data_IF_848162448058
#
_entry.id   IF_848162448058
#
_cell.length_a   1.000
_cell.length_b   1.000
_cell.length_c   1.000
_cell.angle_alpha   90.00
_cell.angle_beta   90.00
_cell.angle_gamma   90.00
#
_symmetry.space_group_name_H-M   'P 1'
#
loop_
_entity.id
_entity.type
_entity.pdbx_description
1 polymer ?
#
# COMPACT_ATOMS: atom_id res chain seq x y z
N UNK A 1 -25.80 -4.65 0.68
CA UNK A 1 -25.00 -3.22 1.56
C UNK A 1 -23.11 -3.72 1.41
N UNK A 2 -22.90 -4.63 2.12
CA UNK A 2 -21.78 -5.19 2.50
C UNK A 2 -20.57 -4.75 1.00
N UNK A 3 -21.19 -5.55 -0.12
CA UNK A 3 -20.71 -5.93 -1.30
C UNK A 3 -20.22 -4.40 -1.92
N UNK A 4 -21.32 -3.24 -1.97
CA UNK A 4 -21.12 -2.22 -2.52
C UNK A 4 -20.40 -1.08 -1.38
N UNK A 5 -19.82 -1.34 -0.13
CA UNK A 5 -19.37 -0.62 0.45
C UNK A 5 -17.42 -1.32 0.22
N UNK A 6 -17.39 -2.56 -0.07
CA UNK A 6 -16.59 -3.17 -0.29
C UNK A 6 -15.55 -2.89 -2.03
N UNK A 7 -16.56 -2.46 -2.93
CA UNK A 7 -16.50 -1.80 -4.38
C UNK A 7 -15.72 -0.52 -4.17
N UNK A 8 -16.85 0.23 -3.14
CA UNK A 8 -16.29 1.42 -3.02
C UNK A 8 -15.00 1.76 -2.21
N UNK A 9 -14.87 0.96 -0.92
CA UNK A 9 -13.28 1.00 -0.75
C UNK A 9 -12.25 0.67 -1.81
N UNK A 10 -12.44 -0.30 -2.41
CA UNK A 10 -11.35 -0.79 -3.85
C UNK A 10 -11.68 0.30 -5.02
N UNK A 11 -12.54 1.48 -5.08
CA UNK A 11 -12.52 2.28 -5.97
C UNK A 11 -11.95 3.23 -5.97
N UNK A 12 -11.42 3.70 -4.44
CA UNK A 12 -10.76 4.55 -3.26
C UNK A 12 -9.53 4.19 -3.15
N UNK A 13 -9.32 2.68 -2.82
CA UNK A 13 -7.82 2.58 -2.97
C UNK A 13 -7.18 2.91 -4.41
N UNK A 14 -7.90 1.89 -5.88
CA UNK A 14 -7.63 2.32 -7.03
C UNK A 14 -7.04 3.84 -7.78
N UNK A 15 -8.14 5.04 -7.00
CA UNK A 15 -8.14 6.10 -7.02
C UNK A 15 -6.53 7.12 -6.63
N UNK A 16 -6.33 6.09 -5.06
CA UNK A 16 -5.17 6.71 -4.63
C UNK A 16 -3.76 6.31 -5.16
N UNK A 17 -4.05 4.74 -5.05
CA UNK A 17 -3.01 4.08 -6.12
C UNK A 17 -2.42 4.75 -7.79
N UNK A 18 -3.93 4.81 -8.24
CA UNK A 18 -3.34 5.65 -9.39
C UNK A 18 -2.72 7.20 -9.04
N UNK A 19 -3.39 7.74 -8.36
CA UNK A 19 -3.06 9.79 -8.37
C UNK A 19 -2.05 9.68 -7.95
N UNK A 20 -0.73 9.16 -7.41
CA UNK A 20 0.62 8.88 -7.24
C UNK A 20 1.58 8.95 -8.30
N UNK A 21 1.39 8.13 -9.35
CA UNK A 21 1.91 7.52 -10.67
C UNK A 21 1.73 9.01 -11.85
N UNK A 22 0.19 9.49 -11.90
CA UNK A 22 -0.79 10.65 -12.28
C UNK A 22 0.09 11.94 -11.81
N UNK A 23 0.28 12.31 -10.55
CA UNK A 23 0.66 13.71 -10.27
C UNK A 23 2.06 13.58 -10.32
N UNK A 24 3.08 12.66 -10.10
CA UNK A 24 4.59 12.68 -9.93
C UNK A 24 5.17 11.71 -10.68
N UNK A 25 5.09 11.05 -11.91
CA UNK A 25 5.45 10.00 -12.12
C UNK A 25 6.94 9.75 -12.09
N UNK A 26 7.93 10.66 -12.31
CA UNK A 26 9.17 10.95 -12.30
C UNK A 26 10.01 10.34 -10.81
N UNK A 27 9.01 11.25 -9.49
CA UNK A 27 9.15 10.58 -8.36
C UNK A 27 8.66 9.51 -8.22
N UNK A 28 7.80 9.29 -8.29
CA UNK A 28 7.08 7.70 -8.61
C UNK A 28 8.06 6.81 -8.62
N UNK A 29 8.87 6.73 -10.00
CA UNK A 29 9.35 5.86 -10.51
C UNK A 29 10.54 5.81 -9.70
N UNK A 30 11.15 6.98 -9.27
CA UNK A 30 12.64 7.13 -8.67
C UNK A 30 12.31 6.53 -7.35
N UNK A 31 11.11 6.57 -6.49
CA UNK A 31 10.88 5.71 -5.10
C UNK A 31 10.99 4.07 -6.02
N UNK A 32 10.14 3.42 -7.01
CA UNK A 32 9.72 2.14 -6.97
C UNK A 32 11.76 1.70 -7.14
N UNK A 33 12.14 2.44 -8.34
CA UNK A 33 13.84 2.07 -8.79
C UNK A 33 14.85 2.01 -7.26
N UNK A 34 14.40 2.57 -6.15
CA UNK A 34 15.12 3.18 -4.83
C UNK A 34 14.52 1.70 -4.12
N UNK A 35 13.53 1.46 -4.34
CA UNK A 35 12.89 -0.18 -3.54
C UNK A 35 13.37 -1.39 -4.00
N UNK A 36 13.67 -1.22 -5.65
CA UNK A 36 14.19 -2.26 -6.11
C UNK A 36 15.21 -2.80 -5.76
N UNK A 37 16.10 -1.31 -5.52
CA UNK A 37 17.85 -1.66 -5.37
C UNK A 37 18.27 -2.01 -3.88
N UNK A 38 16.85 -2.59 -3.39
CA UNK A 38 17.21 -2.88 -1.79
C UNK A 38 17.30 -4.64 -2.06
N UNK A 39 18.02 -5.07 -1.65
CA UNK A 39 18.47 -6.33 -0.86
C UNK A 39 16.88 -7.06 -0.49
N UNK A 40 16.35 -8.18 -1.50
CA UNK A 40 15.45 -8.96 -0.99
C UNK A 40 15.29 -9.33 0.08
N UNK A 41 15.77 -9.45 1.25
CA UNK A 41 15.28 -9.92 2.66
C UNK A 41 15.43 -8.69 3.16
N UNK A 42 15.83 -7.37 3.24
CA UNK A 42 15.62 -6.27 3.60
C UNK A 42 13.74 -5.97 3.13
N UNK A 43 13.47 -6.29 1.96
CA UNK A 43 12.18 -5.96 1.16
C UNK A 43 11.32 -6.43 2.24
N UNK A 44 11.10 -7.94 1.62
CA UNK A 44 10.98 -9.07 2.56
C UNK A 44 10.91 -8.87 4.09
N UNK A 45 11.80 -8.25 4.90
CA UNK A 45 11.36 -7.91 5.93
C UNK A 45 10.26 -6.93 6.40
N UNK A 46 10.61 -5.50 5.74
CA UNK A 46 9.72 -4.30 5.74
C UNK A 46 8.13 -4.67 5.48
N UNK A 47 7.89 -6.05 4.37
CA UNK A 47 6.47 -6.13 3.71
C UNK A 47 5.97 -7.15 5.16
N UNK A 48 6.78 -7.76 5.97
CA UNK A 48 6.46 -8.22 6.92
C UNK A 48 5.93 -6.99 7.81
N UNK A 49 6.77 -6.19 8.19
CA UNK A 49 6.45 -5.36 9.60
C UNK A 49 5.44 -4.42 8.74
N UNK A 50 4.86 -3.91 7.65
CA UNK A 50 3.63 -3.39 7.38
C UNK A 50 2.81 -4.10 7.54
N UNK A 51 2.67 -5.85 7.22
CA UNK A 51 1.45 -6.90 7.33
C UNK A 51 1.39 -6.88 8.82
N UNK A 52 2.51 -7.19 9.95
CA UNK A 52 2.65 -7.28 11.27
C UNK A 52 1.25 -5.67 11.57
N UNK A 53 2.20 -4.59 11.30
CA UNK A 53 1.36 -3.27 11.69
C UNK A 53 0.07 -2.83 11.35
N UNK A 54 -0.35 -3.52 10.21
CA UNK A 54 -1.62 -3.57 9.03
C UNK A 54 -2.85 -4.39 9.88
N UNK A 55 -1.84 -5.68 10.82
CA UNK A 55 -2.85 -6.61 11.18
C UNK A 55 -2.78 -5.99 12.61
N UNK A 56 -2.52 -5.14 13.38
CA UNK A 56 -2.44 -4.47 14.66
C UNK A 56 -3.35 -3.61 14.40
N UNK A 57 -2.95 -2.80 13.56
CA UNK A 57 -3.97 -1.78 13.57
C UNK A 57 -5.48 -2.29 13.34
N UNK A 58 -5.77 -3.61 12.58
CA UNK A 58 -7.21 -3.68 11.97
C UNK A 58 -7.39 -4.42 13.24
N UNK A 59 -7.08 -5.08 14.35
CA UNK A 59 -7.49 -5.32 15.58
C UNK A 59 -7.67 -4.44 16.24
N UNK A 60 -6.73 -3.19 16.43
CA UNK A 60 -7.36 -2.19 17.61
C UNK A 60 -8.55 -1.46 17.33
N UNK A 61 -8.84 -1.25 15.58
CA UNK A 61 -9.69 -0.58 14.92
C UNK A 61 -11.24 -1.45 14.90
N UNK A 62 -11.45 -2.92 14.72
CA UNK A 62 -12.29 -3.66 15.19
C UNK A 62 -12.32 -4.66 16.52
N UNK A 63 -11.49 -4.55 17.39
CA UNK A 63 -11.09 -5.67 18.25
C UNK A 63 -12.14 -4.83 19.46
#
# INVERSE_FOLDING_TARGET
MAWADLFAGLAFYLVLEGLFPFVAPQRWRRSLAALASLEENRLRLFGLAAVIAGLVLLFSVRG
#
